data_IF_612270677804
#
_entry.id   IF_612270677804
#
_cell.length_a   1.000
_cell.length_b   1.000
_cell.length_c   1.000
_cell.angle_alpha   90.00
_cell.angle_beta   90.00
_cell.angle_gamma   90.00
#
_symmetry.space_group_name_H-M   'P 1'
#
loop_
_entity.id
_entity.type
_entity.pdbx_description
1 polymer ?
#
# COMPACT_ATOMS: atom_id res chain seq x y z
N UNK A 1 -4.17 -25.52 6.47
CA UNK A 1 -3.58 -25.14 4.95
C UNK A 1 -3.92 -23.85 4.59
N UNK A 2 -5.14 -23.87 3.98
CA UNK A 2 -5.81 -22.42 3.33
C UNK A 2 -5.66 -21.32 4.51
N UNK A 3 -5.94 -21.63 5.97
CA UNK A 3 -5.55 -20.36 6.66
C UNK A 3 -4.53 -20.07 7.02
N UNK A 4 -2.89 -20.78 6.21
CA UNK A 4 -1.45 -20.57 6.32
C UNK A 4 -1.26 -19.70 5.08
N UNK A 5 -2.18 -19.98 4.28
CA UNK A 5 -1.80 -19.46 2.86
C UNK A 5 -2.41 -18.15 2.97
N UNK A 6 -3.50 -17.35 3.78
CA UNK A 6 -4.08 -16.78 3.98
C UNK A 6 -3.44 -15.56 4.74
N UNK A 7 -3.09 -16.27 5.61
CA UNK A 7 -1.99 -15.22 6.58
C UNK A 7 -0.57 -14.73 5.82
N UNK A 8 -0.12 -15.65 5.08
CA UNK A 8 1.32 -15.57 3.91
C UNK A 8 0.73 -14.24 3.01
N UNK A 9 -0.75 -14.53 3.10
CA UNK A 9 -1.06 -13.37 1.99
C UNK A 9 -1.30 -11.99 2.63
N UNK A 10 -2.15 -12.28 3.60
CA UNK A 10 -2.25 -10.70 4.83
C UNK A 10 -0.97 -10.25 5.17
N UNK A 11 -0.05 -10.88 5.45
CA UNK A 11 1.68 -10.65 5.55
C UNK A 11 1.98 -10.18 4.84
N UNK A 12 2.06 -10.62 3.29
CA UNK A 12 2.94 -9.83 2.20
C UNK A 12 2.20 -8.44 1.67
N UNK A 13 0.69 -8.41 1.70
CA UNK A 13 0.22 -7.42 1.74
C UNK A 13 0.14 -5.92 2.37
N UNK A 14 0.50 -6.56 3.75
CA UNK A 14 0.97 -5.68 5.02
C UNK A 14 2.12 -5.19 4.79
N UNK A 15 3.14 -5.96 4.28
CA UNK A 15 4.52 -5.04 3.90
C UNK A 15 4.19 -4.31 2.54
N UNK A 16 3.61 -5.01 1.33
CA UNK A 16 3.55 -3.83 0.03
C UNK A 16 3.25 -2.49 0.96
N UNK A 17 1.83 -2.91 1.43
CA UNK A 17 0.88 -1.60 2.05
C UNK A 17 1.83 -0.41 3.18
N UNK A 18 2.53 -1.21 3.61
CA UNK A 18 3.56 -0.38 4.51
C UNK A 18 4.99 0.15 3.35
N UNK A 19 5.10 -0.34 2.75
CA UNK A 19 6.33 -0.06 1.86
C UNK A 19 5.78 1.20 0.73
N UNK A 20 4.71 1.18 -0.06
CA UNK A 20 4.30 2.02 -0.96
C UNK A 20 3.58 3.33 -0.11
N UNK A 21 3.17 3.26 1.36
CA UNK A 21 2.11 4.26 2.02
C UNK A 21 3.66 4.95 2.38
N UNK A 22 4.79 3.84 3.34
CA UNK A 22 6.13 4.68 3.65
C UNK A 22 6.85 5.67 2.85
N UNK A 23 6.95 5.57 1.23
CA UNK A 23 7.86 5.56 0.34
C UNK A 23 7.22 7.13 -0.63
N UNK A 24 6.05 6.86 -0.93
CA UNK A 24 5.31 7.75 -1.45
C UNK A 24 5.82 9.08 -1.84
N UNK A 25 6.09 9.83 -2.36
CA UNK A 25 6.59 11.33 -2.20
C UNK A 25 5.34 12.07 -1.92
N UNK A 26 5.70 13.18 -0.95
CA UNK A 26 4.54 13.95 -0.58
C UNK A 26 4.46 15.20 -0.62
N UNK A 27 3.78 15.97 -1.11
CA UNK A 27 3.22 17.12 -0.48
C UNK A 27 2.27 17.86 0.26
N UNK A 28 1.19 17.25 -0.38
CA UNK A 28 -0.62 17.36 0.39
C UNK A 28 -0.53 16.70 1.11
N UNK A 29 -0.23 14.74 0.97
CA UNK A 29 -0.26 13.96 1.33
C UNK A 29 -1.79 12.72 0.56
N UNK A 30 -1.60 13.63 -0.42
CA UNK A 30 -3.12 13.34 -1.27
C UNK A 30 -2.80 11.62 -1.84
N UNK A 31 -1.70 11.25 -2.34
CA UNK A 31 -0.73 10.33 -2.67
C UNK A 31 -0.85 9.30 -2.11
N UNK A 32 0.16 9.75 -0.92
CA UNK A 32 0.21 8.42 0.32
C UNK A 32 -1.88 8.04 0.68
N UNK A 33 -2.11 8.78 0.54
CA UNK A 33 -3.73 8.85 1.24
C UNK A 33 -4.68 7.83 0.09
N UNK A 34 -4.32 7.87 -0.91
CA UNK A 34 -4.82 6.87 -2.21
C UNK A 34 -4.19 5.69 -2.32
N UNK A 35 -3.63 4.58 -1.65
CA UNK A 35 -3.02 3.53 -2.08
C UNK A 35 -3.89 3.05 -0.77
N UNK A 36 -5.22 2.45 -1.79
CA UNK A 36 -6.87 2.50 -1.02
C UNK A 36 -6.21 0.24 -1.53
N UNK A 37 -6.61 -0.08 0.07
CA UNK A 37 -6.79 -1.44 0.29
C UNK A 37 -7.74 -1.79 0.12
N UNK A 38 -8.45 -3.12 -1.02
CA UNK A 38 -10.01 -3.25 -0.85
C UNK A 38 -10.06 -4.83 -1.34
N UNK A 39 -10.54 -5.44 -0.93
CA UNK A 39 -11.29 -7.16 -1.14
C UNK A 39 -12.01 -7.58 -1.93
N UNK A 40 -11.28 -8.09 -3.19
CA UNK A 40 -12.50 -8.86 -4.12
C UNK A 40 -12.11 -8.11 -5.27
N UNK A 41 -12.39 -6.92 -5.71
CA UNK A 41 -12.03 -5.83 -6.53
C UNK A 41 -11.28 -4.73 -6.55
N UNK A 42 -10.26 -4.24 -7.42
CA UNK A 42 -10.17 -2.80 -7.39
C UNK A 42 -10.41 -1.46 -7.09
N UNK A 43 -10.50 -0.49 -6.60
CA UNK A 43 -10.61 0.20 -6.29
C UNK A 43 -11.00 1.47 -7.37
N UNK A 44 -11.98 1.78 -7.72
CA UNK A 44 -11.93 2.71 -8.74
C UNK A 44 -12.61 4.21 -8.51
N UNK A 45 -12.26 4.57 -7.01
CA UNK A 45 -12.45 5.74 -6.75
C UNK A 45 -11.07 6.47 -6.21
N UNK A 46 -10.90 7.63 -5.51
CA UNK A 46 -10.14 8.81 -4.92
C UNK A 46 -10.68 9.10 -3.94
N UNK A 47 -10.00 9.57 -3.10
CA UNK A 47 -9.98 10.45 -1.92
C UNK A 47 -9.04 11.71 -1.51
N UNK A 48 -9.86 12.47 -0.62
CA UNK A 48 -8.97 13.36 -0.14
C UNK A 48 -8.02 13.04 0.53
N UNK A 49 -6.65 13.88 1.02
CA UNK A 49 -5.84 13.45 1.80
C UNK A 49 -6.61 13.02 3.07
N UNK A 50 -6.06 12.00 4.13
CA UNK A 50 -6.81 12.04 5.17
C UNK A 50 -6.37 13.37 6.32
N UNK A 51 -5.20 13.74 6.19
CA UNK A 51 -4.75 14.73 7.22
C UNK A 51 -3.88 15.78 5.71
N UNK A 52 -5.09 16.95 5.40
CA UNK A 52 -4.34 17.64 4.34
C UNK A 52 -3.56 18.94 4.50
N UNK A 53 -2.42 19.04 3.93
CA UNK A 53 -1.00 19.98 4.29
C UNK A 53 -0.75 19.94 2.63
N UNK A 54 0.64 21.13 3.15
CA UNK A 54 1.46 21.63 2.12
C UNK A 54 2.79 21.22 2.50
N UNK A 55 4.03 20.72 1.35
CA UNK A 55 4.87 21.02 2.07
C UNK A 55 5.44 19.44 2.49
N UNK A 56 4.53 18.29 2.84
CA UNK A 56 4.47 17.14 3.19
C UNK A 56 4.26 17.78 5.28
N UNK A 57 3.69 18.53 5.18
CA UNK A 57 3.60 18.59 6.75
C UNK A 57 2.86 17.57 8.08
N UNK A 58 1.78 17.20 6.60
CA UNK A 58 0.66 16.25 6.83
C UNK A 58 1.53 14.32 7.22
N UNK A 59 2.45 14.37 6.45
CA UNK A 59 3.18 13.26 6.22
C UNK A 59 2.21 12.14 7.12
N UNK A 60 3.08 12.46 8.80
CA UNK A 60 2.99 11.59 9.69
C UNK A 60 1.61 11.06 9.98
N UNK A 61 0.69 12.13 10.12
CA UNK A 61 -0.51 11.86 10.06
C UNK A 61 -1.49 11.11 9.14
N UNK A 62 -1.06 11.59 7.80
CA UNK A 62 -2.05 10.95 6.80
C UNK A 62 -1.26 9.36 6.60
N UNK A 63 0.01 9.32 6.83
CA UNK A 63 0.63 7.57 6.89
C UNK A 63 -0.02 7.14 7.80
N UNK A 64 -0.31 7.29 8.95
CA UNK A 64 -0.69 6.54 10.22
C UNK A 64 -2.14 6.18 10.38
N UNK A 65 -2.98 7.43 9.33
CA UNK A 65 -4.09 7.00 9.10
C UNK A 65 -4.39 6.02 7.58
N UNK A 66 -3.24 6.11 6.60
CA UNK A 66 -3.65 5.61 5.62
C UNK A 66 -2.84 4.45 5.79
N UNK A 67 -1.78 3.68 7.01
CA UNK A 67 -1.74 2.38 7.27
C UNK A 67 -2.69 1.59 7.93
N UNK A 68 -3.32 2.44 8.98
CA UNK A 68 -4.92 2.09 10.08
C UNK A 68 -5.99 1.35 8.83
N UNK A 69 -5.42 2.02 8.05
CA UNK A 69 -7.00 1.87 7.10
C UNK A 69 -6.88 0.59 6.30
N UNK A 70 -5.66 0.51 5.75
CA UNK A 70 -5.16 -0.93 4.56
C UNK A 70 -5.12 -1.63 6.06
N UNK A 71 -4.36 -1.50 6.97
CA UNK A 71 -4.27 -3.20 7.78
C UNK A 71 -5.37 -3.38 8.30
N UNK A 72 -6.58 -2.65 8.47
CA UNK A 72 -7.83 -3.29 8.86
C UNK A 72 -8.69 -3.66 7.46
N UNK A 73 -8.65 -3.36 6.45
CA UNK A 73 -9.10 -4.02 5.16
C UNK A 73 -8.11 -5.27 5.21
N UNK A 74 -7.32 -5.40 5.24
CA UNK A 74 -6.29 -6.62 5.12
C UNK A 74 -6.76 -7.31 5.88
N UNK A 75 -6.83 -7.23 7.25
CA UNK A 75 -6.93 -8.40 8.62
C UNK A 75 -7.99 -8.92 8.33
N UNK A 76 -9.08 -8.23 7.14
CA UNK A 76 -10.48 -8.55 7.07
C UNK A 76 -10.82 -9.63 6.17
N UNK A 77 -9.57 -9.99 5.32
CA UNK A 77 -9.47 -10.59 4.05
C UNK A 77 -9.36 -12.22 4.60
N UNK A 78 -10.31 -12.82 3.62
CA UNK A 78 -10.56 -14.76 4.48
C UNK A 78 -9.68 -15.43 3.12
N UNK A 79 -9.61 -16.70 3.55
CA UNK A 79 -8.98 -17.94 2.12
C UNK A 79 -10.01 -17.33 0.92
N UNK A 80 -9.10 -17.58 -0.10
CA UNK A 80 -10.00 -17.47 -1.56
C UNK A 80 -9.86 -15.94 -2.18
N UNK A 81 -9.99 -15.22 -1.09
CA UNK A 81 -10.19 -13.51 -1.24
C UNK A 81 -9.11 -13.05 -1.93
N UNK A 82 -9.20 -12.29 -3.15
CA UNK A 82 -8.12 -11.39 -3.67
C UNK A 82 -7.79 -10.02 -2.70
N UNK A 83 -6.59 -9.17 -2.63
CA UNK A 83 -6.49 -8.48 -1.95
C UNK A 83 -5.63 -7.06 -2.73
N UNK A 84 -6.30 -6.06 -3.06
CA UNK A 84 -5.96 -5.21 -4.06
C UNK A 84 -4.90 -4.30 -3.24
N UNK A 85 -4.14 -3.50 -3.65
CA UNK A 85 -3.65 -2.35 -3.17
C UNK A 85 -3.56 -1.38 -4.33
N UNK A 86 -4.67 -0.20 -4.66
CA UNK A 86 -5.01 0.85 -6.01
C UNK A 86 -4.24 1.79 -5.83
N UNK A 87 -4.24 3.00 -6.36
CA UNK A 87 -3.86 4.20 -6.33
C UNK A 87 -4.34 4.92 -7.98
N UNK A 88 -5.53 5.57 -7.72
CA UNK A 88 -5.82 6.19 -8.84
C UNK A 88 -5.51 7.99 -9.44
N UNK A 89 -4.40 7.94 -8.64
CA UNK A 89 -4.29 9.10 -9.16
C UNK A 89 -3.31 9.49 -10.16
N UNK A 90 -3.80 10.26 -11.36
CA UNK A 90 -3.44 10.50 -12.52
C UNK A 90 -1.19 10.93 -12.39
N UNK A 91 -0.73 11.35 -11.32
CA UNK A 91 0.58 11.90 -11.57
C UNK A 91 1.13 10.54 -10.26
N UNK A 92 0.90 9.54 -10.07
CA UNK A 92 1.34 8.55 -9.11
C UNK A 92 1.80 7.96 -9.73
N UNK A 93 2.01 7.36 -11.07
CA UNK A 93 2.96 6.77 -12.34
C UNK A 93 4.33 7.60 -12.34
N UNK A 94 3.59 9.38 -12.38
CA UNK A 94 4.92 9.91 -12.46
C UNK A 94 5.82 9.79 -11.35
N UNK A 95 5.08 10.24 -10.29
CA UNK A 95 6.26 9.83 -8.81
C UNK A 95 6.75 8.63 -8.91
N UNK A 96 6.35 7.30 -9.22
CA UNK A 96 7.15 6.13 -9.49
C UNK A 96 8.09 6.03 -10.65
N UNK A 97 8.20 6.80 -11.92
CA UNK A 97 9.18 7.30 -12.54
C UNK A 97 10.35 7.94 -12.16
N UNK A 98 10.18 8.58 -11.00
CA UNK A 98 11.44 9.58 -10.31
C UNK A 98 11.20 10.74 -10.78
N UNK A 99 9.97 11.49 -11.05
CA UNK A 99 9.53 12.69 -11.11
C UNK A 99 9.44 13.61 -10.09
N UNK A 100 9.80 13.10 -8.60
CA UNK A 100 10.01 13.49 -7.05
C UNK A 100 11.31 13.82 -6.60
N UNK A 101 11.80 14.55 -6.48
CA UNK A 101 13.02 14.33 -5.02
C UNK A 101 13.03 13.68 -4.00
N UNK A 102 11.63 13.34 -3.53
CA UNK A 102 11.32 12.91 -2.10
C UNK A 102 12.02 11.18 -2.55
N UNK A 103 11.48 10.51 -3.64
CA UNK A 103 11.62 8.69 -3.61
C UNK A 103 12.35 8.74 -4.45
N UNK A 104 13.54 7.78 -4.70
CA UNK A 104 14.05 7.50 -6.15
C UNK A 104 12.71 6.77 -6.77
N UNK A 105 13.03 6.56 -8.21
CA UNK A 105 12.65 5.94 -8.94
C UNK A 105 11.92 4.46 -8.60
N UNK A 106 10.99 3.91 -8.76
CA UNK A 106 10.73 2.52 -8.33
C UNK A 106 10.14 2.22 -7.10
N UNK A 107 9.52 3.04 -6.78
CA UNK A 107 9.08 3.07 -5.13
C UNK A 107 7.80 1.82 -5.24
N UNK A 108 7.28 1.44 -6.01
CA UNK A 108 6.08 0.77 -6.13
C UNK A 108 6.70 -0.97 -6.61
N UNK A 109 7.59 -0.63 -8.04
CA UNK A 109 8.21 -1.63 -7.89
C UNK A 109 9.16 -2.63 -6.67
N UNK A 110 9.88 -1.85 -6.35
CA UNK A 110 10.23 -1.75 -4.58
C UNK A 110 9.30 -2.67 -3.50
N UNK A 111 8.35 -2.29 -3.84
CA UNK A 111 7.32 -2.60 -2.53
C UNK A 111 7.20 -4.18 -3.37
N UNK A 112 6.63 -4.30 -4.32
CA UNK A 112 6.07 -5.35 -5.15
C UNK A 112 7.48 -6.70 -4.70
N UNK A 113 8.55 -6.08 -4.96
CA UNK A 113 9.48 -7.45 -4.65
C UNK A 113 9.57 -7.56 -3.08
N UNK A 114 9.37 -6.15 -2.02
CA UNK A 114 9.49 -7.17 -0.83
C UNK A 114 8.57 -8.34 -0.61
N UNK A 115 7.00 -7.65 -1.25
CA UNK A 115 6.05 -8.87 -0.71
C UNK A 115 5.97 -9.89 -1.61
N UNK A 116 6.97 -9.83 -2.39
CA UNK A 116 7.04 -11.13 -3.00
C UNK A 116 8.61 -11.99 -2.30
N UNK A 117 9.45 -11.11 -1.78
CA UNK A 117 10.33 -11.66 -0.79
C UNK A 117 9.73 -12.43 0.56
N UNK A 118 8.49 -11.60 1.17
CA UNK A 118 7.66 -12.42 2.20
C UNK A 118 6.93 -13.16 1.70
N UNK A 119 6.50 -13.65 0.54
CA UNK A 119 6.20 -14.74 0.05
C UNK A 119 7.11 -15.97 -0.08
N UNK A 120 8.32 -15.63 -0.29
CA UNK A 120 9.32 -16.70 -0.65
C UNK A 120 9.93 -17.72 0.86
N UNK A 121 9.55 -16.55 1.55
CA UNK A 121 10.62 -16.89 2.93
C UNK A 121 9.08 -17.57 4.36
N UNK A 122 8.04 -17.73 3.49
CA UNK A 122 6.64 -18.23 4.31
C UNK A 122 7.30 -19.62 4.59
N UNK A 123 6.72 -20.51 5.27
CA UNK A 123 6.89 -21.98 5.62
C UNK A 123 5.44 -22.22 5.81
N UNK A 124 5.02 -22.79 4.79
CA UNK A 124 3.45 -23.35 5.25
C UNK A 124 3.83 -24.96 5.35
N UNK A 125 3.52 -24.94 6.51
CA UNK A 125 3.14 -26.61 6.95
C UNK A 125 2.25 -27.12 6.58
N UNK A 126 2.40 -28.62 6.08
CA UNK A 126 1.05 -29.70 5.17
C UNK A 126 0.48 -30.45 6.71
#
# INVERSE_FOLDING_TARGET
>A
MAEQANAVKKKAATVIAKSLISTTPVDTSRALSNWLATIGAQANYSILAHSPGSGGSTRGASMSAALADAMNTIGGAKPGQSIFLTNNLRYIRALNDGHSKQAPAGFVERAELLGGKTIREAKIKV
#
